data_IF_299491197359
#
_entry.id   IF_299491197359
#
_cell.length_a   1.000
_cell.length_b   1.000
_cell.length_c   1.000
_cell.angle_alpha   90.00
_cell.angle_beta   90.00
_cell.angle_gamma   90.00
#
_symmetry.space_group_name_H-M   'P 1'
#
loop_
_entity.id
_entity.type
_entity.pdbx_description
1 polymer ?
#
# COMPACT_ATOMS: atom_id res chain seq x y z
N UNK A 1 -44.91 -35.43 1.16
CA UNK A 1 -44.68 -36.51 0.12
C UNK A 1 -43.40 -38.08 -0.07
N UNK A 2 -43.37 -39.07 -0.39
CA UNK A 2 -42.87 -39.91 -1.14
C UNK A 2 -41.43 -39.79 -1.01
N UNK A 3 -40.14 -39.84 -0.36
CA UNK A 3 -39.54 -41.99 0.38
C UNK A 3 -39.02 -42.28 -1.16
N UNK A 4 -38.24 -42.76 -1.11
CA UNK A 4 -37.56 -44.16 -2.15
C UNK A 4 -36.61 -42.95 -2.83
N UNK A 5 -35.01 -43.21 -3.51
CA UNK A 5 -34.68 -44.48 -3.42
C UNK A 5 -32.93 -44.13 -4.14
N UNK A 6 -32.11 -45.53 -3.75
CA UNK A 6 -31.49 -46.03 -3.38
C UNK A 6 -29.89 -46.04 -2.84
N UNK A 7 -29.50 -47.24 -1.92
CA UNK A 7 -28.94 -48.16 -2.52
C UNK A 7 -27.75 -48.18 -3.79
N UNK A 8 -26.39 -48.72 -3.85
CA UNK A 8 -26.21 -49.68 -3.02
C UNK A 8 -24.34 -49.23 -3.29
N UNK A 9 -23.27 -50.04 -2.59
CA UNK A 9 -22.88 -50.94 -2.31
C UNK A 9 -21.59 -51.37 -1.79
N UNK A 10 -21.36 -52.64 -1.06
CA UNK A 10 -20.28 -52.99 -0.29
C UNK A 10 -19.22 -53.07 0.54
N UNK A 11 -18.62 -53.64 1.32
CA UNK A 11 -18.98 -54.78 1.61
C UNK A 11 -18.28 -54.98 3.35
N UNK A 12 -19.05 -55.05 4.39
CA UNK A 12 -18.79 -55.22 5.36
C UNK A 12 -18.49 -57.23 5.50
N UNK A 13 -17.36 -57.76 5.94
CA UNK A 13 -17.31 -59.08 5.32
C UNK A 13 -17.06 -60.02 6.73
N UNK A 14 -18.38 -60.19 7.77
CA UNK A 14 -18.71 -61.77 8.34
C UNK A 14 -17.67 -62.29 8.57
N UNK A 15 -17.40 -62.60 9.78
CA UNK A 15 -16.94 -64.10 10.64
C UNK A 15 -16.98 -63.85 11.93
N UNK A 16 -17.94 -63.43 12.77
CA UNK A 16 -18.33 -64.16 14.23
C UNK A 16 -18.24 -65.89 15.09
N UNK A 17 -16.89 -66.03 14.88
CA UNK A 17 -16.95 -68.17 14.73
C UNK A 17 -16.20 -67.84 16.45
N UNK A 18 -17.27 -68.33 17.21
CA UNK A 18 -16.72 -68.42 18.55
C UNK A 18 -16.16 -70.00 18.44
N UNK A 19 -15.01 -69.91 19.12
CA UNK A 19 -13.96 -70.88 19.17
C UNK A 19 -14.45 -71.06 20.71
N UNK A 20 -14.74 -72.34 20.89
CA UNK A 20 -15.08 -72.95 22.60
C UNK A 20 -13.60 -73.71 22.97
N UNK A 21 -12.55 -72.93 23.60
CA UNK A 21 -11.63 -73.56 23.93
C UNK A 21 -11.97 -73.97 25.32
N UNK A 22 -11.77 -74.95 25.73
CA UNK A 22 -11.84 -75.73 26.69
C UNK A 22 -11.57 -74.68 27.86
N UNK A 23 -11.99 -74.23 29.37
CA UNK A 23 -11.13 -73.80 30.13
C UNK A 23 -10.33 -75.14 31.45
N UNK A 24 -9.50 -75.11 31.11
CA UNK A 24 -8.36 -76.12 31.98
C UNK A 24 -8.42 -75.03 33.38
N UNK A 25 -8.87 -75.93 34.24
CA UNK A 25 -8.54 -75.37 35.80
C UNK A 25 -7.26 -75.86 36.13
N UNK A 26 -5.71 -75.30 35.62
CA UNK A 26 -5.23 -75.16 36.20
C UNK A 26 -5.07 -74.32 37.93
N UNK A 27 -4.39 -74.96 38.43
CA UNK A 27 -4.46 -75.20 39.81
C UNK A 27 -3.91 -73.52 40.06
N UNK A 28 -4.58 -72.73 40.99
CA UNK A 28 -3.95 -71.17 42.21
C UNK A 28 -3.31 -71.86 43.06
N UNK A 29 -1.88 -72.18 42.22
CA UNK A 29 -0.87 -72.35 42.84
C UNK A 29 -0.18 -70.61 43.81
N UNK A 30 -0.76 -70.45 44.66
CA UNK A 30 -0.41 -69.37 45.54
C UNK A 30 1.52 -69.58 45.99
N UNK A 31 2.13 -69.17 44.31
CA UNK A 31 3.57 -68.66 44.22
C UNK A 31 4.19 -68.16 45.32
N UNK A 32 3.94 -68.26 46.50
CA UNK A 32 4.31 -66.97 47.61
C UNK A 32 5.64 -66.25 47.08
N UNK A 33 5.25 -65.38 46.99
CA UNK A 33 6.10 -63.79 46.75
C UNK A 33 7.61 -64.40 47.38
N UNK A 34 8.27 -64.66 45.71
CA UNK A 34 9.80 -65.12 45.77
C UNK A 34 10.26 -64.83 46.61
N UNK A 35 11.08 -65.10 47.76
CA UNK A 35 12.01 -64.26 48.82
C UNK A 35 13.22 -64.19 48.36
N UNK A 36 13.51 -63.14 47.83
CA UNK A 36 14.69 -62.58 47.09
C UNK A 36 15.56 -62.83 48.02
N UNK A 37 17.11 -63.62 48.08
CA UNK A 37 17.84 -63.42 49.23
C UNK A 37 18.60 -61.92 48.65
N UNK A 38 19.48 -61.41 49.46
CA UNK A 38 19.81 -60.18 49.42
C UNK A 38 20.52 -59.78 48.20
N UNK A 39 21.12 -60.46 47.41
CA UNK A 39 21.47 -59.88 46.21
C UNK A 39 20.58 -60.18 45.51
N UNK A 40 19.29 -60.34 45.30
CA UNK A 40 17.91 -60.36 44.05
C UNK A 40 17.69 -59.23 44.87
N UNK A 41 17.20 -58.48 45.89
CA UNK A 41 16.85 -57.22 46.74
C UNK A 41 17.98 -56.37 46.13
N UNK A 42 18.98 -56.29 46.09
CA UNK A 42 19.97 -55.46 45.36
C UNK A 42 19.80 -55.10 44.28
N UNK A 43 19.71 -56.49 43.07
CA UNK A 43 19.73 -56.17 42.07
C UNK A 43 18.63 -55.46 41.14
N UNK A 44 17.84 -55.72 42.03
CA UNK A 44 16.07 -54.71 41.58
C UNK A 44 16.12 -53.70 42.23
N UNK A 45 16.98 -52.92 43.35
CA UNK A 45 17.24 -51.87 43.93
C UNK A 45 18.20 -51.17 43.05
N UNK A 46 19.31 -51.91 42.36
CA UNK A 46 19.76 -50.98 41.17
C UNK A 46 19.02 -50.86 40.20
N UNK A 47 18.36 -51.25 39.57
CA UNK A 47 17.58 -51.53 38.42
C UNK A 47 16.82 -49.93 38.48
N UNK A 48 15.56 -50.52 39.84
CA UNK A 48 14.69 -49.11 39.99
C UNK A 48 15.75 -47.89 40.07
N UNK A 49 16.94 -48.11 40.40
CA UNK A 49 17.57 -46.79 40.61
C UNK A 49 18.05 -46.17 39.30
N UNK A 50 18.37 -47.19 38.32
CA UNK A 50 18.87 -47.15 36.94
C UNK A 50 17.94 -46.44 36.16
N UNK A 51 16.60 -47.09 36.57
CA UNK A 51 15.41 -46.16 35.35
C UNK A 51 14.84 -45.09 35.80
N UNK A 52 14.81 -45.09 37.05
CA UNK A 52 14.76 -43.46 37.91
C UNK A 52 15.60 -42.73 37.32
N UNK A 53 17.15 -42.72 37.36
CA UNK A 53 17.87 -41.86 36.71
C UNK A 53 17.81 -41.85 35.17
N UNK A 54 17.41 -42.73 34.32
CA UNK A 54 17.42 -42.86 32.72
C UNK A 54 15.49 -41.60 32.64
N UNK A 55 14.79 -42.38 33.62
CA UNK A 55 13.30 -41.61 33.41
C UNK A 55 13.44 -39.86 33.51
N UNK A 56 14.61 -39.76 34.53
CA UNK A 56 14.91 -38.07 35.26
C UNK A 56 15.88 -37.31 34.12
N UNK A 57 16.64 -38.11 32.87
CA UNK A 57 17.53 -37.70 32.06
C UNK A 57 16.55 -37.54 31.08
N UNK A 58 15.56 -38.27 30.59
CA UNK A 58 14.18 -38.20 29.96
C UNK A 58 13.76 -36.72 29.71
N UNK A 59 13.46 -36.61 31.11
CA UNK A 59 12.38 -35.28 31.58
C UNK A 59 13.07 -34.26 31.51
N UNK A 60 14.65 -34.29 31.55
CA UNK A 60 15.60 -33.05 31.62
C UNK A 60 15.59 -32.85 29.72
N UNK A 61 15.76 -34.04 29.07
CA UNK A 61 16.15 -33.72 27.71
C UNK A 61 14.86 -33.13 26.95
N UNK A 62 13.31 -33.69 27.37
CA UNK A 62 12.13 -33.00 26.97
C UNK A 62 12.20 -31.88 27.34
N UNK A 63 12.32 -31.40 28.69
CA UNK A 63 12.20 -29.73 29.04
C UNK A 63 13.57 -29.07 28.02
N UNK A 64 14.55 -29.54 28.20
CA UNK A 64 15.45 -28.67 27.06
C UNK A 64 14.65 -28.77 25.72
N UNK A 65 13.88 -29.58 24.87
CA UNK A 65 13.48 -29.58 23.77
C UNK A 65 12.57 -28.46 23.65
N UNK A 66 11.56 -28.69 24.68
CA UNK A 66 10.75 -27.72 25.26
C UNK A 66 10.64 -26.02 24.96
N UNK A 67 12.03 -26.13 25.85
CA UNK A 67 12.82 -24.99 25.86
C UNK A 67 13.35 -24.56 24.59
N UNK A 68 14.13 -25.24 23.78
CA UNK A 68 14.09 -24.59 22.31
C UNK A 68 13.35 -24.74 21.40
N UNK A 69 12.51 -25.67 21.52
CA UNK A 69 11.41 -25.21 20.17
C UNK A 69 10.25 -23.58 20.94
N UNK A 70 9.44 -23.63 22.25
CA UNK A 70 9.76 -22.40 22.65
C UNK A 70 10.54 -21.27 21.80
N UNK A 71 11.86 -21.00 22.50
CA UNK A 71 12.54 -20.00 21.70
C UNK A 71 12.97 -20.06 20.21
N UNK A 72 12.76 -21.13 19.56
CA UNK A 72 12.65 -20.95 18.22
C UNK A 72 11.82 -20.29 17.84
N UNK A 73 10.59 -20.68 18.03
CA UNK A 73 9.02 -20.04 17.93
C UNK A 73 8.80 -18.68 18.06
N UNK A 74 9.23 -18.01 19.37
CA UNK A 74 9.39 -17.12 19.70
C UNK A 74 10.52 -15.77 18.54
N UNK A 75 11.71 -16.71 18.46
CA UNK A 75 12.33 -15.90 17.11
C UNK A 75 11.84 -15.83 15.76
N UNK A 76 11.37 -16.86 15.10
CA UNK A 76 10.63 -16.78 14.25
C UNK A 76 9.21 -16.36 14.01
N UNK A 77 8.63 -15.79 15.15
CA UNK A 77 7.85 -14.93 14.99
C UNK A 77 8.17 -13.61 15.30
N UNK A 78 9.73 -12.66 15.90
CA UNK A 78 10.16 -11.89 15.80
C UNK A 78 10.91 -11.47 14.14
N UNK A 79 11.13 -12.24 13.64
CA UNK A 79 11.86 -12.38 12.21
C UNK A 79 10.89 -12.41 11.56
N UNK A 80 9.37 -12.81 11.44
CA UNK A 80 8.25 -12.52 10.85
C UNK A 80 7.87 -11.38 10.91
N UNK A 81 7.82 -10.93 12.17
CA UNK A 81 7.41 -9.61 12.41
C UNK A 81 8.60 -8.46 11.64
N UNK A 82 9.71 -8.37 11.56
CA UNK A 82 10.81 -7.65 11.53
C UNK A 82 10.47 -7.89 9.57
N UNK A 83 10.44 -9.12 8.78
CA UNK A 83 10.12 -8.77 7.77
C UNK A 83 9.28 -8.20 7.15
N UNK A 84 7.62 -8.52 7.66
CA UNK A 84 6.48 -7.49 7.62
C UNK A 84 6.75 -6.01 7.43
N UNK A 85 7.09 -5.80 8.85
CA UNK A 85 7.95 -4.03 9.00
C UNK A 85 8.81 -3.46 7.74
N UNK A 86 9.56 -4.53 7.12
CA UNK A 86 10.97 -4.47 6.46
C UNK A 86 10.14 -4.29 4.45
N UNK A 87 9.39 -5.23 4.47
CA UNK A 87 8.25 -5.18 3.27
C UNK A 87 7.52 -3.93 3.20
N UNK A 88 7.02 -3.61 4.49
CA UNK A 88 5.94 -2.16 4.37
C UNK A 88 6.96 -0.88 4.70
N UNK A 89 8.19 -0.94 4.84
CA UNK A 89 8.61 -0.05 4.73
C UNK A 89 9.38 0.34 3.33
N UNK A 90 10.00 -0.73 2.76
CA UNK A 90 10.21 -1.35 1.29
C UNK A 90 9.27 -0.29 0.16
N UNK A 91 7.84 -0.97 0.42
CA UNK A 91 6.80 -0.87 -0.48
C UNK A 91 6.57 1.14 -0.36
N UNK A 92 7.09 1.48 0.71
CA UNK A 92 6.76 2.79 1.04
C UNK A 92 7.59 3.93 0.51
N UNK A 93 8.89 3.65 0.55
CA UNK A 93 9.93 4.23 0.12
C UNK A 93 9.86 4.06 -1.40
N UNK A 94 9.30 2.49 -1.94
CA UNK A 94 9.28 2.78 -3.27
C UNK A 94 7.80 3.68 -4.06
N UNK A 95 7.20 3.98 -3.48
CA UNK A 95 5.77 4.53 -4.07
C UNK A 95 6.34 5.78 -3.80
N UNK A 96 6.90 6.15 -2.86
CA UNK A 96 7.47 7.59 -2.77
C UNK A 96 9.02 8.22 -3.57
N UNK A 97 9.16 6.64 -3.98
CA UNK A 97 10.24 7.46 -5.41
C UNK A 97 9.59 7.35 -6.39
N UNK A 98 8.28 7.08 -7.06
CA UNK A 98 7.61 7.03 -7.80
C UNK A 98 7.18 8.50 -8.03
N UNK A 99 6.54 8.62 -6.48
CA UNK A 99 5.94 10.16 -6.61
C UNK A 99 6.91 11.06 -7.49
N UNK A 100 7.63 10.86 -6.42
CA UNK A 100 9.38 11.87 -6.59
C UNK A 100 10.21 11.65 -8.29
N UNK A 101 9.87 10.44 -8.82
CA UNK A 101 10.12 10.83 -10.30
C UNK A 101 9.24 11.74 -11.13
N UNK A 102 7.66 11.08 -10.86
CA UNK A 102 6.90 11.92 -11.60
C UNK A 102 6.91 13.50 -11.45
N UNK A 103 7.24 14.22 -10.07
CA UNK A 103 7.05 15.60 -10.00
C UNK A 103 8.16 15.79 -10.99
N UNK A 104 9.85 14.87 -10.86
CA UNK A 104 10.61 15.70 -11.57
C UNK A 104 10.34 15.78 -13.13
N UNK A 105 9.33 15.02 -13.94
CA UNK A 105 9.13 14.88 -15.04
C UNK A 105 8.09 16.75 -15.34
N UNK A 106 7.35 17.01 -14.55
CA UNK A 106 6.24 17.49 -14.95
C UNK A 106 6.74 19.44 -13.96
N UNK A 107 8.01 20.31 -14.85
CA UNK A 107 8.02 21.55 -14.36
C UNK A 107 7.02 22.47 -14.01
N UNK A 108 6.91 22.97 -12.89
CA UNK A 108 6.09 23.75 -12.22
C UNK A 108 5.47 23.66 -10.50
N UNK A 109 5.24 21.92 -10.28
CA UNK A 109 4.84 21.41 -9.21
C UNK A 109 5.88 22.12 -7.70
N UNK A 110 5.33 22.31 -6.96
CA UNK A 110 6.03 22.30 -5.42
C UNK A 110 6.63 21.14 -4.31
N UNK A 111 7.35 20.81 -3.65
CA UNK A 111 7.62 20.08 -2.68
C UNK A 111 6.59 19.61 -2.03
N UNK A 112 5.55 20.75 -1.62
CA UNK A 112 4.29 20.38 -0.67
C UNK A 112 3.12 19.84 -1.54
N UNK A 113 2.91 20.54 -3.27
CA UNK A 113 1.97 19.55 -3.64
C UNK A 113 2.16 18.49 -4.12
N UNK A 114 3.38 17.96 -4.21
CA UNK A 114 3.52 16.44 -4.25
C UNK A 114 3.44 15.78 -3.01
N UNK A 115 3.61 16.80 -2.13
CA UNK A 115 3.29 15.94 -0.26
C UNK A 115 2.01 15.57 -0.44
N UNK A 116 1.38 16.65 -0.72
CA UNK A 116 -0.76 16.87 -0.60
C UNK A 116 -1.39 16.24 -1.45
N UNK A 117 -0.55 15.89 -2.67
CA UNK A 117 -1.99 15.68 -4.04
C UNK A 117 -1.65 14.72 -4.44
N UNK A 118 -0.16 14.51 -4.86
CA UNK A 118 0.11 13.06 -5.61
C UNK A 118 0.37 12.16 -4.74
N UNK A 119 -1.12 11.33 -4.71
CA UNK A 119 -1.55 10.43 -3.49
C UNK A 119 -1.58 8.54 -4.27
N UNK A 120 -1.82 8.38 -5.48
CA UNK A 120 -2.44 7.42 -6.20
C UNK A 120 -0.62 6.58 -6.14
N UNK A 121 -1.51 5.08 -6.66
CA UNK A 121 -0.23 3.84 -6.07
C UNK A 121 0.50 3.58 -7.41
N UNK A 122 -0.21 4.34 -8.97
CA UNK A 122 0.49 3.48 -10.19
C UNK A 122 0.64 5.08 -10.53
N UNK A 123 1.92 4.66 -11.56
CA UNK A 123 2.79 5.82 -12.05
C UNK A 123 1.53 6.52 -13.34
N UNK A 124 0.74 6.01 -13.79
CA UNK A 124 -0.26 6.68 -14.92
C UNK A 124 -0.98 7.64 -14.07
N UNK A 125 -1.44 7.24 -13.05
CA UNK A 125 -2.33 8.12 -12.01
C UNK A 125 -2.51 8.95 -11.55
N UNK A 126 -0.54 8.67 -11.24
CA UNK A 126 0.58 10.11 -10.57
C UNK A 126 0.50 10.59 -11.73
N UNK A 127 0.46 10.27 -12.84
CA UNK A 127 0.65 11.55 -13.65
C UNK A 127 -0.14 12.06 -13.98
N UNK A 128 -1.72 11.89 -13.88
CA UNK A 128 -2.85 12.25 -14.17
C UNK A 128 -2.90 13.64 -13.32
N UNK A 129 -2.54 12.85 -12.08
CA UNK A 129 -2.57 13.80 -10.63
C UNK A 129 -1.70 14.75 -10.77
N UNK A 130 -0.34 14.74 -11.20
CA UNK A 130 0.58 16.19 -11.99
C UNK A 130 0.36 17.27 -12.72
N UNK A 131 -0.19 16.46 -14.07
CA UNK A 131 -0.50 16.98 -14.72
C UNK A 131 -2.40 18.45 -14.96
N UNK A 132 -3.11 17.34 -13.71
CA UNK A 132 -4.40 18.10 -13.22
C UNK A 132 -3.94 19.16 -12.55
N UNK A 133 -2.60 19.19 -11.59
CA UNK A 133 -2.29 20.24 -10.56
C UNK A 133 -1.58 21.06 -11.01
N UNK A 134 -0.37 20.68 -12.49
CA UNK A 134 -0.20 22.15 -13.12
C UNK A 134 -0.89 22.68 -14.06
N UNK A 135 -2.06 22.16 -14.43
CA UNK A 135 -3.63 22.82 -14.94
C UNK A 135 -4.35 23.86 -14.63
N UNK A 136 -3.90 23.40 -12.89
CA UNK A 136 -5.01 24.35 -12.28
C UNK A 136 -3.90 25.53 -11.82
N UNK A 137 -2.31 25.43 -11.60
CA UNK A 137 -1.76 26.36 -11.23
C UNK A 137 -1.32 27.14 -12.11
N UNK A 138 -1.57 26.85 -13.38
CA UNK A 138 -1.30 27.90 -14.59
C UNK A 138 -2.61 28.93 -14.48
N UNK A 139 -2.89 30.19 -13.98
CA UNK A 139 -3.55 30.96 -14.10
C UNK A 139 -4.09 31.59 -15.23
N UNK A 140 -5.19 30.85 -15.83
CA UNK A 140 -6.29 30.92 -17.05
C UNK A 140 -5.94 33.04 -17.51
N UNK A 141 -5.35 33.27 -18.54
CA UNK A 141 -5.49 34.66 -18.66
C UNK A 141 -6.63 34.90 -18.68
N UNK A 142 -7.08 35.81 -17.26
CA UNK A 142 -8.14 35.99 -16.72
C UNK A 142 -8.92 36.51 -17.32
N UNK A 143 -10.17 35.91 -17.97
CA UNK A 143 -11.71 36.31 -18.28
C UNK A 143 -11.94 37.24 -17.20
N UNK A 144 -11.18 38.04 -16.69
CA UNK A 144 -11.62 39.10 -15.52
C UNK A 144 -13.24 39.52 -15.27
N UNK A 145 -14.05 39.74 -14.31
CA UNK A 145 -15.06 40.75 -14.05
C UNK A 145 -15.32 41.46 -14.72
N UNK A 146 -16.04 41.01 -16.17
CA UNK A 146 -16.13 42.28 -16.95
C UNK A 146 -16.69 43.79 -16.19
N UNK A 147 -16.45 44.78 -16.12
CA UNK A 147 -16.51 46.10 -15.60
C UNK A 147 -17.54 46.97 -15.96
N UNK A 148 -18.36 47.44 -16.95
CA UNK A 148 -18.97 47.88 -17.70
C UNK A 148 -17.97 49.37 -17.84
N UNK A 149 -17.82 49.97 -18.85
CA UNK A 149 -16.35 51.08 -19.03
C UNK A 149 -15.41 50.93 -18.40
N UNK A 150 -14.90 50.07 -17.77
CA UNK A 150 -13.29 50.08 -17.16
C UNK A 150 -12.94 48.87 -18.26
N UNK A 151 -11.40 49.22 -18.56
CA UNK A 151 -10.37 48.70 -19.87
C UNK A 151 -10.42 49.16 -21.15
N UNK A 152 -11.71 49.70 -21.46
CA UNK A 152 -12.39 50.07 -22.86
C UNK A 152 -11.26 51.42 -23.24
N UNK A 153 -9.69 51.78 -22.78
CA UNK A 153 -9.09 52.34 -23.25
C UNK A 153 -8.95 52.17 -24.85
N UNK A 154 -9.00 52.71 -25.70
CA UNK A 154 -8.48 52.85 -27.51
C UNK A 154 -7.07 52.68 -27.53
N UNK A 155 -6.56 51.34 -28.12
CA UNK A 155 -5.19 50.71 -28.01
C UNK A 155 -4.13 51.43 -29.25
N UNK A 156 -5.40 52.10 -30.18
CA UNK A 156 -4.61 53.01 -31.27
C UNK A 156 -4.27 54.36 -30.31
N UNK A 157 -3.30 54.75 -30.91
CA UNK A 157 -3.17 55.95 -30.59
C UNK A 157 -4.28 56.75 -31.52
N UNK A 158 -4.33 58.51 -31.13
CA UNK A 158 -6.02 59.11 -32.16
C UNK A 158 -5.52 59.22 -33.29
N UNK A 159 -6.15 58.77 -34.54
CA UNK A 159 -5.99 59.34 -35.85
C UNK A 159 -5.61 60.79 -35.60
N UNK A 160 -4.86 61.26 -36.84
CA UNK A 160 -4.77 62.74 -37.58
C UNK A 160 -6.06 63.65 -37.34
N UNK A 161 -7.47 62.74 -37.88
CA UNK A 161 -8.36 63.30 -38.05
C UNK A 161 -9.47 63.24 -36.61
N UNK A 162 -9.15 62.57 -35.51
CA UNK A 162 -9.52 62.78 -34.43
C UNK A 162 -8.46 63.79 -33.33
N UNK A 163 -7.66 63.93 -33.91
CA UNK A 163 -6.78 65.01 -33.00
C UNK A 163 -7.21 66.45 -34.03
N UNK A 164 -7.05 66.50 -34.56
CA UNK A 164 -7.74 67.81 -35.54
C UNK A 164 -8.81 67.96 -34.36
N UNK A 165 -9.99 67.66 -34.96
CA UNK A 165 -11.27 67.59 -34.08
C UNK A 165 -11.34 67.95 -32.78
N UNK A 166 -10.17 66.91 -32.23
CA UNK A 166 -9.39 67.74 -30.60
C UNK A 166 -9.10 68.92 -30.39
N UNK A 167 -8.38 69.25 -31.53
CA UNK A 167 -7.99 70.67 -31.59
C UNK A 167 -8.74 72.24 -31.57
N UNK A 168 -9.86 71.90 -33.08
CA UNK A 168 -11.04 72.28 -32.92
C UNK A 168 -11.80 72.87 -31.47
N UNK A 169 -12.12 71.66 -31.01
CA UNK A 169 -12.85 71.83 -30.07
C UNK A 169 -12.53 72.48 -28.34
N UNK A 170 -11.43 72.05 -28.50
CA UNK A 170 -10.47 72.86 -27.69
C UNK A 170 -10.12 74.20 -27.87
N UNK A 171 -10.43 75.08 -28.80
CA UNK A 171 -10.29 76.38 -29.78
C UNK A 171 -8.99 76.59 -29.98
N UNK A 172 -8.01 75.58 -30.10
CA UNK A 172 -6.25 75.49 -30.45
C UNK A 172 -6.37 76.04 -31.64
N UNK A 173 -6.85 76.78 -32.55
CA UNK A 173 -6.56 77.00 -33.94
C UNK A 173 -5.19 77.05 -34.58
N UNK A 174 -3.90 77.44 -33.79
CA UNK A 174 -2.86 76.89 -34.19
C UNK A 174 -2.23 75.78 -34.61
N UNK A 175 -2.69 74.77 -33.44
CA UNK A 175 -2.67 73.54 -33.21
C UNK A 175 -3.27 72.96 -34.57
N UNK A 176 -4.62 72.68 -34.82
CA UNK A 176 -5.69 72.38 -35.99
C UNK A 176 -5.23 72.90 -36.82
N UNK A 177 -4.44 73.83 -37.27
CA UNK A 177 -4.10 74.41 -39.12
C UNK A 177 -3.06 73.80 -39.02
N UNK A 178 -1.86 73.54 -38.11
CA UNK A 178 -0.59 72.00 -38.13
C UNK A 178 -0.98 71.05 -38.48
N UNK A 179 -2.00 70.48 -37.89
CA UNK A 179 -2.54 69.05 -38.07
C UNK A 179 -3.32 69.14 -39.76
N UNK A 180 -4.10 69.95 -40.04
CA UNK A 180 -4.64 70.15 -41.43
C UNK A 180 -3.56 70.10 -42.66
N UNK A 181 -2.51 70.35 -42.38
CA UNK A 181 -1.42 71.06 -42.96
C UNK A 181 -0.87 69.48 -43.07
N UNK A 182 -0.35 68.56 -42.23
CA UNK A 182 -0.16 67.32 -42.23
C UNK A 182 -1.00 66.67 -43.08
N UNK A 183 -2.50 66.68 -42.37
CA UNK A 183 -3.39 65.97 -43.60
C UNK A 183 -3.16 65.80 -45.46
N UNK A 184 -3.06 67.22 -45.46
CA UNK A 184 -3.23 67.59 -46.90
C UNK A 184 -1.68 67.16 -47.57
N UNK A 185 -0.75 67.10 -46.60
CA UNK A 185 0.68 66.97 -47.52
C UNK A 185 0.69 65.21 -47.49
N UNK A 186 0.27 64.89 -46.31
CA UNK A 186 0.18 62.90 -46.52
C UNK A 186 -1.10 62.81 -48.13
N UNK A 187 -1.97 63.30 -48.23
CA UNK A 187 -2.75 63.01 -49.20
C UNK A 187 -2.40 63.25 -50.50
N UNK A 188 -1.58 64.68 -50.71
CA UNK A 188 -0.49 65.08 -51.39
C UNK A 188 0.67 64.26 -52.00
N UNK A 189 1.09 63.14 -50.90
CA UNK A 189 1.84 61.81 -51.34
C UNK A 189 1.17 60.82 -51.86
N UNK A 190 -0.41 59.81 -51.13
CA UNK A 190 -0.87 59.24 -52.31
C UNK A 190 -1.23 59.31 -53.07
N UNK A 191 -1.18 60.31 -53.46
CA UNK A 191 -1.95 61.14 -55.18
C UNK A 191 -0.93 61.06 -55.98
N UNK A 192 0.28 60.45 -55.84
CA UNK A 192 1.68 60.01 -56.51
C UNK A 192 1.87 58.84 -56.83
#
# INVERSE_FOLDING_TARGET
MSENESEATAADGMAKVASAVPFLTEDSQDQGEPDLQDAGKKALTSERRARAAAEKQVKALQAQLDEIATAQLNKEEQASKRADEAEARALKAEASEMKWKVARTIPGITDEEVELFLTAADEETLLRQAEALKARSIPEPGKGTHVPGVGNAPKAPPTLHEQIRAAELAGDAGLAISLKSQQLADLAKQTK
#
